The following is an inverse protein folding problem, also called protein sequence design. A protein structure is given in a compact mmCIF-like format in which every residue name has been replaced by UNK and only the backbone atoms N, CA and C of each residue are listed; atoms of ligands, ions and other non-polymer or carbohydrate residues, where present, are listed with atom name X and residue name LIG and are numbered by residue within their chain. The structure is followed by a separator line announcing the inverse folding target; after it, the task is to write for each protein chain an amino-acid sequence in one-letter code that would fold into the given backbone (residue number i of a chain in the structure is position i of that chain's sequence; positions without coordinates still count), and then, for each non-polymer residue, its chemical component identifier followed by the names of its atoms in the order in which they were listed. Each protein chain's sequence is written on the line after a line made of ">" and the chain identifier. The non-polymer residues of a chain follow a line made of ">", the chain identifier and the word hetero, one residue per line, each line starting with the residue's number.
data_IF_916335331838
#
_entry.id   IF_916335331838
#
_cell.length_a   1.000
_cell.length_b   1.000
_cell.length_c   1.000
_cell.angle_alpha   90.00
_cell.angle_beta   90.00
_cell.angle_gamma   90.00
#
_symmetry.space_group_name_H-M   'P 1'
#
loop_
_entity.id
_entity.type
_entity.pdbx_description
1 polymer ?
#
# COMPACT_ATOMS: atom_id res chain seq x y z
N UNK A 1 -3.78 -2.65 9.86
CA UNK A 1 -5.21 -3.76 9.68
C UNK A 1 -5.11 -4.54 8.15
N UNK A 2 -5.15 -5.81 7.86
CA UNK A 2 -5.62 -6.24 6.79
C UNK A 2 -6.96 -6.79 6.61
N UNK A 3 -7.83 -5.94 5.21
CA UNK A 3 -8.99 -6.61 4.71
C UNK A 3 -10.04 -6.73 5.89
N UNK A 4 -9.87 -5.85 6.39
CA UNK A 4 -11.43 -5.32 7.28
C UNK A 4 -13.05 -4.49 5.81
N UNK A 5 -14.06 -4.59 6.35
CA UNK A 5 -14.83 -4.30 5.82
C UNK A 5 -14.96 -2.89 4.79
N UNK A 6 -14.70 -3.37 3.09
CA UNK A 6 -14.50 -1.72 2.63
C UNK A 6 -16.03 -1.92 1.66
N UNK A 7 -16.02 -0.65 1.19
CA UNK A 7 -17.18 0.02 -0.02
C UNK A 7 -16.40 0.45 -0.77
N UNK A 8 -16.37 0.21 -1.94
CA UNK A 8 -16.25 1.19 -3.02
C UNK A 8 -17.05 2.09 -3.66
N UNK A 9 -17.74 2.99 -3.18
CA UNK A 9 -19.20 3.61 -3.42
C UNK A 9 -19.29 4.66 -5.46
N UNK A 10 -17.97 4.49 -5.68
CA UNK A 10 -17.75 5.09 -6.58
C UNK A 10 -17.24 4.19 -7.77
N UNK A 11 -16.08 3.70 -7.60
CA UNK A 11 -15.08 3.07 -8.66
C UNK A 11 -14.65 1.51 -7.43
N UNK A 12 -14.38 0.09 -8.17
CA UNK A 12 -13.90 -0.73 -7.81
C UNK A 12 -12.36 -0.71 -7.35
N UNK A 13 -11.85 -0.44 -6.18
CA UNK A 13 -10.86 -0.51 -5.77
C UNK A 13 -9.49 -1.53 -5.79
N UNK A 14 -10.32 -2.36 -6.34
CA UNK A 14 -9.62 -4.21 -6.20
C UNK A 14 -9.77 -5.01 -4.94
N UNK A 15 -9.82 -6.39 -5.29
CA UNK A 15 -10.19 -7.26 -4.55
C UNK A 15 -9.98 -7.49 -3.30
N UNK A 16 -8.60 -6.45 -3.10
CA UNK A 16 -7.65 -6.38 -1.32
C UNK A 16 -7.49 -4.73 -1.11
N UNK A 17 -7.37 -3.98 0.19
CA UNK A 17 -7.23 -2.89 0.42
C UNK A 17 -6.30 -3.28 1.62
N UNK A 18 -5.11 -2.26 1.94
CA UNK A 18 -4.43 -2.67 2.60
C UNK A 18 -4.10 -1.47 3.53
N UNK A 19 -4.05 -0.96 4.89
CA UNK A 19 -3.60 0.67 4.90
C UNK A 19 -2.74 -0.01 6.47
N UNK A 20 -1.57 1.05 5.92
CA UNK A 20 -0.59 1.03 6.96
C UNK A 20 0.03 2.13 7.40
N UNK A 21 -0.04 2.12 8.87
CA UNK A 21 -0.32 3.60 9.82
C UNK A 21 1.55 3.22 10.02
N UNK A 22 2.56 4.62 9.63
CA UNK A 22 3.41 4.94 10.14
C UNK A 22 3.35 6.13 11.24
N UNK A 23 4.88 6.18 11.81
CA UNK A 23 5.10 6.89 12.34
C UNK A 23 5.20 8.46 12.42
N UNK A 24 5.71 8.82 11.34
CA UNK A 24 5.89 10.12 10.01
C UNK A 24 6.09 9.43 8.94
N UNK A 25 5.73 10.51 7.67
CA UNK A 25 5.49 10.41 6.68
C UNK A 25 7.07 9.86 5.71
N UNK A 26 8.02 10.69 6.31
CA UNK A 26 9.33 10.13 6.03
C UNK A 26 9.67 8.33 6.30
N UNK A 27 9.24 8.00 7.28
CA UNK A 27 9.50 6.53 7.78
C UNK A 27 8.46 5.76 6.34
N UNK A 28 7.80 6.24 6.33
CA UNK A 28 6.65 5.38 5.11
C UNK A 28 7.19 5.53 3.82
N UNK A 29 7.59 6.96 3.34
CA UNK A 29 8.68 6.96 2.18
C UNK A 29 10.00 5.94 2.46
N UNK A 30 10.69 5.62 3.73
CA UNK A 30 11.78 5.28 4.05
C UNK A 30 11.53 3.36 3.27
N UNK A 31 10.65 3.46 3.98
CA UNK A 31 10.26 1.69 4.13
C UNK A 31 9.44 1.56 2.78
N UNK A 32 9.33 2.31 1.93
CA UNK A 32 9.03 2.03 0.53
C UNK A 32 9.90 2.01 -0.70
N UNK A 33 11.13 2.95 -0.13
CA UNK A 33 12.51 2.74 -0.65
C UNK A 33 13.35 2.15 -0.35
N UNK A 34 13.36 1.30 0.79
CA UNK A 34 14.32 0.09 1.45
C UNK A 34 14.45 -1.07 0.42
N UNK A 35 15.69 -1.51 0.40
CA UNK A 35 15.73 -2.65 -0.40
C UNK A 35 14.89 -3.75 -0.12
N UNK A 36 14.83 -4.02 0.64
CA UNK A 36 14.08 -4.92 1.17
C UNK A 36 12.18 -5.02 0.29
N UNK A 37 11.70 -3.99 0.98
CA UNK A 37 10.78 -3.61 -0.09
C UNK A 37 10.60 -3.63 -1.49
N UNK A 38 11.98 -3.08 -2.41
CA UNK A 38 11.80 -2.95 -3.35
C UNK A 38 11.16 -4.55 -3.82
N UNK A 39 12.91 -5.41 -3.27
CA UNK A 39 12.60 -6.65 -3.58
C UNK A 39 11.18 -7.63 -3.70
N UNK A 40 10.27 -7.03 -2.76
CA UNK A 40 9.26 -7.14 -2.33
C UNK A 40 8.26 -7.13 -3.20
N UNK A 41 8.31 -6.19 -4.11
CA UNK A 41 7.43 -5.50 -5.44
C UNK A 41 7.81 -6.68 -6.40
N UNK A 42 9.09 -7.23 -6.77
CA UNK A 42 9.71 -7.88 -7.91
C UNK A 42 8.89 -9.07 -7.95
N UNK A 43 8.44 -9.73 -6.99
CA UNK A 43 7.07 -10.90 -6.84
C UNK A 43 6.31 -10.30 -6.69
N UNK A 44 5.42 -9.10 -6.32
CA UNK A 44 4.11 -8.95 -6.44
C UNK A 44 3.94 -8.41 -8.41
N UNK A 45 4.74 -7.58 -8.86
CA UNK A 45 4.34 -7.16 -10.37
C UNK A 45 3.87 -8.66 -11.09
N UNK A 46 4.46 -9.06 -11.46
CA UNK A 46 4.06 -10.34 -12.11
C UNK A 46 2.57 -11.05 -12.18
N UNK A 47 2.31 -11.07 -10.63
CA UNK A 47 1.01 -11.70 -10.47
C UNK A 47 -0.50 -10.84 -9.87
N UNK A 48 -0.03 -9.48 -9.99
CA UNK A 48 -0.98 -8.59 -8.78
C UNK A 48 -0.59 -7.50 -9.85
N UNK A 49 -1.66 -6.75 -9.99
CA UNK A 49 -1.73 -4.91 -10.06
C UNK A 49 -2.25 -4.27 -8.62
N UNK A 50 -1.13 -3.60 -8.54
CA UNK A 50 -1.65 -2.47 -7.17
C UNK A 50 -1.49 -0.97 -7.61
N UNK A 51 -2.17 -0.70 -6.75
CA UNK A 51 -2.35 1.01 -6.61
C UNK A 51 -1.83 1.28 -5.35
N UNK A 52 -0.83 2.09 -5.34
CA UNK A 52 -0.36 2.47 -3.88
C UNK A 52 0.13 3.90 -3.80
N UNK A 53 0.06 4.24 -2.63
CA UNK A 53 -0.57 6.17 -2.24
C UNK A 53 0.07 6.02 -0.87
N UNK A 54 1.22 6.95 -0.77
CA UNK A 54 1.81 7.70 0.28
C UNK A 54 1.13 8.65 0.41
N UNK A 55 0.29 9.02 1.58
CA UNK A 55 -0.34 10.26 1.78
C UNK A 55 0.38 10.39 3.89
N UNK A 56 0.55 11.59 3.41
CA UNK A 56 0.74 12.76 4.87
C UNK A 56 -0.70 12.91 5.28
N UNK A 57 -0.36 12.75 6.57
CA UNK A 57 -2.24 12.92 7.75
C UNK A 57 -1.62 14.60 8.07
N UNK A 58 -3.03 15.14 7.98
CA UNK A 58 -2.80 16.37 8.65
C UNK A 58 -3.59 16.67 10.12
#
# INVERSE_FOLDING_TARGET
>A
MRGGQSVAPEEPTGDRQVVIEFASYEQALACYHSPEYQHAITFRQPVSKARLSIIEGV
#
